data_IF_129974386264
#
_entry.id   IF_129974386264
#
_cell.length_a   1.000
_cell.length_b   1.000
_cell.length_c   1.000
_cell.angle_alpha   90.00
_cell.angle_beta   90.00
_cell.angle_gamma   90.00
#
_symmetry.space_group_name_H-M   'P 1'
#
loop_
_entity.id
_entity.type
_entity.pdbx_description
1 polymer ?
#
# COMPACT_ATOMS: atom_id res chain seq x y z
N UNK A 1 -28.99 54.19 45.13
CA UNK A 1 -28.26 54.49 44.14
C UNK A 1 -26.98 53.36 44.07
N UNK A 2 -27.32 52.21 43.43
CA UNK A 2 -26.62 50.78 44.19
C UNK A 2 -24.51 51.38 43.34
N UNK A 3 -24.21 51.11 43.84
CA UNK A 3 -22.36 50.76 43.31
C UNK A 3 -22.59 49.50 42.13
N UNK A 4 -22.55 49.57 41.23
CA UNK A 4 -21.61 48.60 40.46
C UNK A 4 -20.11 48.15 40.69
N UNK A 5 -20.12 46.47 40.68
CA UNK A 5 -18.75 46.50 41.30
C UNK A 5 -17.76 46.13 40.35
N UNK A 6 -16.67 46.79 40.68
CA UNK A 6 -15.69 47.49 39.82
C UNK A 6 -15.01 45.73 39.01
N UNK A 7 -15.11 45.86 38.02
CA UNK A 7 -14.81 44.81 37.06
C UNK A 7 -13.06 44.30 37.34
N UNK A 8 -13.11 43.39 37.72
CA UNK A 8 -11.44 43.19 37.66
C UNK A 8 -10.87 42.86 36.16
N UNK A 9 -9.96 43.62 35.77
CA UNK A 9 -9.08 43.40 34.85
C UNK A 9 -7.90 42.17 34.65
N UNK A 10 -7.81 41.57 33.92
CA UNK A 10 -6.70 40.69 33.69
C UNK A 10 -5.56 41.30 34.29
N UNK A 11 -4.16 40.96 34.62
CA UNK A 11 -2.82 41.39 34.57
C UNK A 11 -2.29 41.17 33.20
N UNK A 12 -1.47 42.28 32.72
CA UNK A 12 -0.48 41.63 32.14
C UNK A 12 0.29 40.08 32.00
N UNK A 13 0.77 40.33 33.24
CA UNK A 13 1.51 39.00 33.65
C UNK A 13 1.00 37.63 33.60
N UNK A 14 -0.57 37.94 33.89
CA UNK A 14 -1.87 36.93 33.25
C UNK A 14 -1.96 36.66 31.98
N UNK A 15 -2.00 37.57 31.27
CA UNK A 15 -2.38 37.03 29.84
C UNK A 15 -0.76 37.17 29.03
N UNK A 16 0.78 37.17 29.65
CA UNK A 16 1.40 36.85 29.26
C UNK A 16 1.58 34.94 29.43
N UNK A 17 1.72 34.96 30.15
CA UNK A 17 2.15 33.43 30.68
C UNK A 17 1.08 32.71 29.80
N UNK A 18 -0.40 33.38 29.78
CA UNK A 18 -1.46 32.02 28.71
C UNK A 18 -0.75 32.17 27.26
N UNK A 19 -0.08 33.39 26.53
CA UNK A 19 -0.02 33.62 25.58
C UNK A 19 1.39 32.77 25.13
N UNK A 20 2.10 32.50 26.54
CA UNK A 20 3.48 31.44 26.33
C UNK A 20 2.96 30.06 26.57
N UNK A 21 2.13 29.87 27.45
CA UNK A 21 2.09 28.65 27.65
C UNK A 21 0.96 28.08 26.08
N UNK A 22 0.08 28.59 25.51
CA UNK A 22 -0.48 28.52 24.43
C UNK A 22 0.29 28.40 23.26
N UNK A 23 1.44 28.95 23.39
CA UNK A 23 1.93 29.31 21.84
C UNK A 23 2.81 28.14 22.17
N UNK A 24 3.55 27.61 23.51
CA UNK A 24 4.33 25.79 23.51
C UNK A 24 3.70 24.75 23.47
N UNK A 25 2.27 24.86 23.70
CA UNK A 25 1.49 23.93 23.50
C UNK A 25 0.93 23.43 22.01
N UNK A 26 0.91 24.91 21.02
CA UNK A 26 0.28 24.91 20.07
C UNK A 26 1.98 23.92 18.85
N UNK A 27 3.01 24.80 19.53
CA UNK A 27 4.65 24.52 18.47
C UNK A 27 4.68 22.70 18.91
N UNK A 28 4.32 22.28 20.22
CA UNK A 28 4.84 20.45 20.55
C UNK A 28 3.54 19.77 19.95
N UNK A 29 2.04 20.40 19.55
CA UNK A 29 0.95 19.61 18.93
C UNK A 29 1.54 19.88 17.29
N UNK A 30 1.92 20.71 16.74
CA UNK A 30 2.66 20.65 15.38
C UNK A 30 4.16 19.62 15.03
N UNK A 31 4.38 19.72 15.94
CA UNK A 31 5.75 19.22 16.12
C UNK A 31 5.53 17.76 15.90
N UNK A 32 4.94 17.33 17.79
CA UNK A 32 4.29 15.93 17.25
C UNK A 32 3.49 15.00 16.29
N UNK A 33 2.08 15.82 15.53
CA UNK A 33 1.71 15.87 14.10
C UNK A 33 2.57 15.18 13.25
N UNK A 34 3.44 15.91 12.34
CA UNK A 34 4.62 15.60 11.91
C UNK A 34 5.65 14.56 12.37
N UNK A 35 5.98 14.17 12.93
CA UNK A 35 6.81 12.84 13.58
C UNK A 35 6.02 11.87 13.40
N UNK A 36 4.26 11.78 13.50
CA UNK A 36 3.43 10.53 13.34
C UNK A 36 2.95 10.60 12.19
N UNK A 37 3.26 11.55 11.46
CA UNK A 37 2.82 11.75 9.48
C UNK A 37 4.24 11.02 9.39
N UNK A 38 5.64 11.32 9.68
CA UNK A 38 6.60 10.57 8.84
C UNK A 38 6.88 8.87 9.79
N UNK A 39 6.50 8.83 10.72
CA UNK A 39 6.56 7.25 10.98
C UNK A 39 5.44 6.47 10.61
N UNK A 40 4.41 7.17 10.09
CA UNK A 40 3.33 6.29 8.98
C UNK A 40 4.08 6.62 7.92
N UNK A 41 4.36 7.35 6.76
CA UNK A 41 5.25 6.84 5.63
C UNK A 41 6.62 6.16 5.79
N UNK A 42 7.33 6.06 7.07
CA UNK A 42 7.90 4.92 7.13
C UNK A 42 7.17 3.24 7.36
N UNK A 43 6.44 3.34 7.62
CA UNK A 43 5.73 1.80 8.03
C UNK A 43 5.42 1.35 6.43
N UNK A 44 5.21 2.19 5.83
CA UNK A 44 5.30 1.52 4.04
C UNK A 44 6.43 1.23 3.49
N UNK A 45 7.68 1.74 3.81
CA UNK A 45 8.68 0.89 3.40
C UNK A 45 8.87 -0.10 4.31
N UNK A 46 8.91 -0.29 5.75
CA UNK A 46 8.84 -1.41 6.52
C UNK A 46 8.05 -2.59 5.83
N UNK A 47 6.96 -2.23 5.89
CA UNK A 47 6.18 -2.98 4.75
C UNK A 47 6.00 -3.85 3.80
N UNK A 48 7.03 -2.66 2.72
CA UNK A 48 7.54 -3.34 1.39
C UNK A 48 8.82 -4.59 1.87
N UNK A 49 9.48 -3.68 2.56
CA UNK A 49 10.72 -4.85 2.61
C UNK A 49 10.61 -6.50 3.75
N UNK A 50 9.23 -5.83 4.40
CA UNK A 50 9.11 -7.23 5.06
C UNK A 50 8.67 -8.17 3.85
N UNK A 51 7.41 -7.80 3.36
CA UNK A 51 6.84 -8.69 2.16
C UNK A 51 7.85 -9.01 0.98
N UNK A 52 8.78 -8.11 0.82
CA UNK A 52 9.70 -8.55 -0.16
C UNK A 52 10.90 -9.69 -0.20
N UNK A 53 11.18 -9.56 1.39
CA UNK A 53 12.17 -10.68 1.64
C UNK A 53 11.39 -11.75 2.02
N UNK A 54 9.84 -12.02 2.31
CA UNK A 54 9.23 -13.06 2.49
C UNK A 54 8.82 -13.90 1.06
N UNK A 55 8.20 -12.80 0.14
CA UNK A 55 8.54 -13.08 -1.07
C UNK A 55 9.75 -14.23 -1.92
N UNK A 56 10.84 -13.21 -1.53
CA UNK A 56 12.29 -14.27 -1.73
C UNK A 56 12.59 -15.16 -1.12
N UNK A 57 11.83 -14.89 0.05
CA UNK A 57 12.21 -16.52 0.97
C UNK A 57 11.71 -17.64 0.57
N UNK A 58 10.27 -16.96 0.28
CA UNK A 58 8.95 -18.41 -0.52
C UNK A 58 9.75 -18.86 -1.40
N UNK A 59 9.94 -18.14 -2.32
CA UNK A 59 10.61 -18.60 -3.68
C UNK A 59 11.93 -19.30 -3.58
N UNK A 60 12.61 -19.00 -2.37
CA UNK A 60 13.95 -19.39 -1.92
C UNK A 60 13.43 -21.26 -1.44
N UNK A 61 12.94 -21.04 -0.55
CA UNK A 61 12.16 -22.77 0.16
C UNK A 61 11.71 -23.37 -0.36
N UNK A 62 10.43 -23.08 -1.36
CA UNK A 62 9.57 -23.80 -2.29
C UNK A 62 9.34 -23.85 -3.33
N UNK A 63 10.46 -23.37 -4.05
CA UNK A 63 11.10 -23.14 -6.00
C UNK A 63 9.66 -22.95 -6.61
N UNK A 64 8.70 -22.03 -5.71
CA UNK A 64 7.34 -21.45 -6.59
C UNK A 64 7.00 -20.33 -6.24
N UNK A 65 6.42 -19.19 -6.93
CA UNK A 65 6.21 -17.79 -6.31
C UNK A 65 4.88 -18.12 -5.20
N UNK A 66 4.59 -17.73 -4.13
CA UNK A 66 3.48 -17.42 -3.45
C UNK A 66 2.46 -17.25 -4.25
N UNK A 67 1.07 -18.12 -3.85
CA UNK A 67 -0.72 -17.86 -4.56
C UNK A 67 -0.37 -18.52 -6.12
N UNK A 68 1.00 -19.11 -6.58
CA UNK A 68 0.97 -20.12 -7.75
C UNK A 68 1.49 -21.10 -7.55
N UNK A 69 1.92 -21.42 -6.65
CA UNK A 69 2.20 -22.80 -6.34
C UNK A 69 1.29 -24.16 -6.39
N UNK A 70 1.69 -24.77 -6.96
CA UNK A 70 0.50 -26.14 -7.85
C UNK A 70 0.31 -27.35 -6.73
N UNK A 71 1.66 -27.45 -5.98
CA UNK A 71 1.41 -28.42 -4.28
C UNK A 71 1.49 -27.52 -3.48
N UNK A 72 0.97 -26.84 -3.23
CA UNK A 72 0.67 -26.06 -1.69
C UNK A 72 -0.07 -27.24 -0.92
N UNK A 73 -1.03 -27.34 -1.25
CA UNK A 73 -1.54 -28.12 -0.34
C UNK A 73 -0.85 -29.29 0.13
N UNK A 74 0.26 -29.87 -0.61
CA UNK A 74 0.79 -31.21 -0.06
C UNK A 74 1.47 -30.73 1.32
N UNK A 75 2.09 -29.21 1.80
CA UNK A 75 2.43 -29.03 2.69
C UNK A 75 1.80 -28.93 3.57
N UNK A 76 0.64 -27.87 3.96
CA UNK A 76 -0.48 -27.31 4.49
C UNK A 76 -1.65 -28.23 4.34
N UNK A 77 -1.99 -28.73 3.94
CA UNK A 77 -3.50 -29.60 3.61
C UNK A 77 -4.63 -28.36 4.25
N UNK A 78 -5.68 -29.30 5.15
CA UNK A 78 -6.42 -28.36 5.63
C UNK A 78 -6.48 -27.01 6.38
N UNK A 79 -4.85 -26.66 6.49
CA UNK A 79 -4.63 -24.95 6.99
C UNK A 79 -4.61 -24.39 6.02
N UNK A 80 -4.35 -24.66 4.39
CA UNK A 80 -4.21 -23.71 3.50
C UNK A 80 -5.73 -23.45 3.07
N UNK A 81 -6.91 -24.30 2.71
CA UNK A 81 -7.93 -23.92 2.23
C UNK A 81 -8.83 -25.47 2.47
N UNK A 82 -10.47 -25.06 2.07
CA UNK A 82 -11.19 -26.27 2.27
C UNK A 82 -10.69 -27.15 1.56
N UNK A 83 -10.10 -27.63 0.50
CA UNK A 83 -9.63 -28.51 -0.42
C UNK A 83 -8.08 -27.59 -1.62
N UNK A 84 -7.56 -28.92 -1.91
CA UNK A 84 -6.78 -28.95 -2.82
C UNK A 84 -6.95 -27.79 -4.29
N UNK A 85 -7.78 -27.88 -4.45
CA UNK A 85 -7.66 -27.16 -5.47
C UNK A 85 -8.25 -25.54 -5.47
N UNK A 86 -8.63 -25.01 -3.95
CA UNK A 86 -8.67 -23.45 -3.11
C UNK A 86 -7.11 -23.30 -2.91
N UNK A 87 -6.43 -24.50 -2.49
CA UNK A 87 -4.90 -24.34 -2.20
C UNK A 87 -3.61 -24.09 -2.92
N UNK A 88 -4.26 -25.09 -4.03
CA UNK A 88 -2.85 -25.00 -4.85
C UNK A 88 -3.45 -23.39 -6.11
N UNK A 89 -2.26 -23.08 -6.33
CA UNK A 89 -2.06 -22.14 -7.28
C UNK A 89 -1.84 -23.13 -9.06
N UNK A 90 -1.75 -22.42 -10.09
CA UNK A 90 -2.24 -23.02 -10.97
C UNK A 90 -0.53 -23.35 -11.90
N UNK A 91 0.48 -22.66 -11.45
CA UNK A 91 1.75 -22.47 -11.69
C UNK A 91 2.18 -22.20 -13.06
N UNK A 92 1.63 -21.22 -13.00
CA UNK A 92 1.50 -20.53 -15.02
C UNK A 92 2.47 -19.35 -14.86
N UNK A 93 3.75 -18.82 -14.06
CA UNK A 93 4.08 -18.02 -13.01
C UNK A 93 3.23 -16.62 -13.28
N UNK A 94 2.32 -16.55 -13.32
CA UNK A 94 1.75 -15.86 -13.01
C UNK A 94 0.27 -15.67 -11.93
N UNK A 95 0.20 -14.22 -11.63
CA UNK A 95 -0.66 -13.78 -10.19
C UNK A 95 -1.47 -13.05 -10.84
N UNK A 96 -2.80 -13.22 -11.74
CA UNK A 96 -3.61 -12.12 -11.93
C UNK A 96 -4.24 -10.93 -11.49
N UNK A 97 -3.66 -9.81 -12.06
CA UNK A 97 -4.67 -8.75 -11.63
C UNK A 97 -6.10 -8.37 -11.83
N UNK A 98 -6.60 -10.05 -12.31
CA UNK A 98 -8.07 -9.84 -12.96
C UNK A 98 -9.39 -10.62 -12.15
N UNK A 99 -9.96 -8.84 -12.84
CA UNK A 99 -11.31 -8.62 -11.73
C UNK A 99 -12.40 -10.19 -12.23
N UNK A 100 -12.44 -10.15 -13.64
CA UNK A 100 -13.19 -11.02 -14.51
C UNK A 100 -12.74 -12.67 -14.34
N UNK A 101 -11.57 -13.02 -13.78
CA UNK A 101 -11.32 -14.76 -13.74
C UNK A 101 -12.09 -15.11 -12.79
N UNK A 102 -12.93 -15.56 -12.96
CA UNK A 102 -14.24 -16.61 -12.16
C UNK A 102 -13.87 -17.85 -11.72
N UNK A 103 -13.11 -18.28 -11.92
CA UNK A 103 -12.09 -19.67 -11.48
C UNK A 103 -11.35 -19.71 -10.31
N UNK A 104 -11.08 -20.77 -9.45
CA UNK A 104 -11.01 -21.22 -7.97
C UNK A 104 -9.16 -20.60 -7.81
N UNK A 105 -9.04 -19.73 -8.82
CA UNK A 105 -7.85 -19.17 -8.81
C UNK A 105 -7.37 -17.88 -8.51
N UNK A 106 -7.96 -17.82 -7.65
CA UNK A 106 -7.50 -16.06 -6.89
C UNK A 106 -6.17 -16.28 -6.35
N UNK A 107 -5.15 -16.31 -6.89
CA UNK A 107 -3.62 -16.57 -6.39
C UNK A 107 -3.34 -15.62 -5.80
N UNK A 108 -3.69 -13.93 -6.05
CA UNK A 108 -3.71 -12.64 -4.79
C UNK A 108 -3.57 -13.32 -3.64
N UNK A 109 -4.89 -13.59 -3.45
CA UNK A 109 -4.95 -13.92 -2.06
C UNK A 109 -4.40 -15.41 -1.43
N UNK A 110 -4.20 -16.30 -2.73
CA UNK A 110 -3.22 -17.54 -1.79
C UNK A 110 -1.75 -16.91 -1.55
N UNK A 111 -1.54 -16.09 -2.13
CA UNK A 111 -0.42 -15.65 -1.84
C UNK A 111 0.18 -15.12 -0.61
N UNK A 112 -0.89 -14.58 0.09
CA UNK A 112 -0.88 -14.13 1.85
C UNK A 112 -0.87 -15.04 2.65
N UNK A 113 -1.94 -16.04 2.31
CA UNK A 113 -2.01 -17.24 2.73
C UNK A 113 -0.99 -18.09 3.05
N UNK A 114 -0.29 -18.47 1.56
CA UNK A 114 1.22 -19.28 1.67
C UNK A 114 2.33 -18.30 1.99
N UNK A 115 2.21 -17.11 2.20
CA UNK A 115 3.66 -16.49 2.83
C UNK A 115 3.32 -16.73 4.76
N UNK A 116 1.92 -16.70 5.17
CA UNK A 116 1.26 -16.81 6.18
C UNK A 116 1.96 -18.27 7.11
N UNK A 117 1.37 -19.36 6.20
CA UNK A 117 1.27 -20.58 6.70
C UNK A 117 2.96 -20.85 6.44
N UNK A 118 4.33 -20.47 5.66
CA UNK A 118 5.26 -20.46 5.85
C UNK A 118 6.14 -19.51 6.46
N UNK A 119 5.60 -19.01 7.16
CA UNK A 119 5.89 -18.41 9.01
C UNK A 119 6.83 -17.38 8.90
N UNK A 120 7.08 -16.79 7.05
CA UNK A 120 7.08 -15.35 6.50
C UNK A 120 6.54 -14.21 6.68
N UNK A 121 5.17 -14.32 7.08
CA UNK A 121 4.86 -12.95 7.65
C UNK A 121 3.91 -13.36 9.08
N UNK A 122 3.42 -12.38 9.56
CA UNK A 122 2.19 -12.38 10.27
C UNK A 122 0.87 -12.35 9.99
N UNK A 123 0.12 -12.95 10.64
CA UNK A 123 -1.32 -12.82 10.56
C UNK A 123 -2.20 -13.89 9.97
N UNK A 124 -3.35 -14.28 9.88
CA UNK A 124 -4.08 -15.64 9.55
C UNK A 124 -4.72 -14.69 8.26
N UNK A 125 -5.15 -15.64 7.37
CA UNK A 125 -5.47 -14.99 5.53
C UNK A 125 -6.55 -15.73 5.78
N UNK A 126 -7.53 -15.71 5.03
CA UNK A 126 -8.47 -16.72 4.84
C UNK A 126 -8.83 -16.77 3.11
N UNK A 127 -8.62 -17.46 2.38
CA UNK A 127 -9.21 -18.12 0.85
C UNK A 127 -10.74 -17.57 0.53
N UNK A 128 -11.22 -16.59 0.48
CA UNK A 128 -12.43 -16.74 -0.11
C UNK A 128 -12.80 -16.79 -1.47
N UNK A 129 -14.13 -17.20 -1.73
CA UNK A 129 -14.28 -16.89 -3.50
C UNK A 129 -14.87 -15.51 -3.63
N UNK A 130 -14.89 -15.02 -4.55
CA UNK A 130 -15.42 -13.69 -5.03
C UNK A 130 -15.26 -12.62 -4.37
N UNK A 131 -15.00 -11.16 -5.06
CA UNK A 131 -15.65 -9.34 -4.68
C UNK A 131 -15.32 -9.33 -3.10
N UNK A 132 -14.71 -10.46 -2.17
CA UNK A 132 -14.43 -9.78 -0.80
C UNK A 132 -12.85 -9.54 -0.21
N UNK A 133 -12.41 -9.29 -0.96
CA UNK A 133 -11.10 -8.82 -0.88
C UNK A 133 -11.13 -7.37 0.36
N UNK A 134 -10.36 -8.03 1.21
CA UNK A 134 -10.51 -7.10 2.49
C UNK A 134 -9.36 -7.12 3.44
N UNK A 135 -8.96 -5.84 3.95
CA UNK A 135 -7.79 -5.45 4.12
C UNK A 135 -7.74 -5.89 6.01
N UNK A 136 -6.79 -6.78 6.62
CA UNK A 136 -6.89 -7.63 7.55
C UNK A 136 -7.73 -8.96 7.99
N UNK A 137 -8.47 -9.19 6.30
CA UNK A 137 -8.98 -10.72 6.55
C UNK A 137 -8.42 -11.52 5.30
N UNK A 138 -8.32 -11.19 4.21
CA UNK A 138 -7.06 -12.33 3.27
C UNK A 138 -6.03 -11.27 2.37
N UNK A 139 -5.75 -10.07 2.66
CA UNK A 139 -4.66 -9.21 2.77
C UNK A 139 -4.41 -8.63 3.52
N UNK A 140 -2.93 -7.94 3.62
CA UNK A 140 -2.38 -7.98 5.04
C UNK A 140 -3.27 -6.17 5.05
N UNK A 141 -3.60 -5.29 6.17
CA UNK A 141 -3.84 -3.97 6.51
C UNK A 141 -2.35 -3.45 6.25
N UNK A 142 -2.76 -1.99 5.54
CA UNK A 142 -1.32 -0.90 5.90
C UNK A 142 -1.42 -0.24 7.11
N UNK A 143 -0.03 -0.16 8.02
CA UNK A 143 -0.47 0.46 9.04
C UNK A 143 -0.46 2.34 8.39
N UNK A 144 -0.45 2.95 7.72
CA UNK A 144 -0.48 4.04 7.06
C UNK A 144 -1.57 4.70 6.96
N UNK A 145 -2.81 3.93 6.73
CA UNK A 145 -4.43 4.44 6.63
C UNK A 145 -5.20 3.14 6.38
N UNK A 146 -6.37 3.57 6.30
CA UNK A 146 -7.54 2.29 6.23
C UNK A 146 -7.45 2.20 4.71
N UNK A 147 -5.94 1.10 4.11
CA UNK A 147 -5.79 0.79 2.99
C UNK A 147 -5.24 -0.99 3.22
N UNK A 148 -4.99 -1.95 2.50
CA UNK A 148 -4.24 -2.69 2.28
C UNK A 148 -3.25 -3.28 0.85
N UNK A 149 -2.64 -4.36 0.82
CA UNK A 149 -1.32 -4.78 -0.05
C UNK A 149 -2.45 -5.61 -0.31
N UNK A 150 -1.74 -5.46 -2.26
CA UNK A 150 -2.14 -6.95 -2.84
C UNK A 150 -0.91 -7.25 -3.57
N UNK A 151 -0.88 -8.69 -4.03
CA UNK A 151 0.16 -9.19 -5.43
C UNK A 151 -0.47 -9.35 -6.15
N UNK A 152 -0.05 -8.65 -7.40
CA UNK A 152 -0.25 -9.09 -8.68
C UNK A 152 1.41 -9.41 -9.25
N UNK A 153 1.21 -10.12 -10.84
CA UNK A 153 2.60 -9.72 -11.84
C UNK A 153 2.23 -9.34 -12.77
N UNK A 154 0.94 -9.60 -12.92
CA UNK A 154 -0.01 -8.87 -14.70
C UNK A 154 -0.69 -7.70 -14.59
N UNK A 155 -0.44 -6.86 -15.48
CA UNK A 155 -1.06 -5.38 -15.33
C UNK A 155 -1.61 -5.45 -16.73
N UNK A 156 -2.71 -5.61 -16.68
CA UNK A 156 -3.46 -5.35 -18.56
C UNK A 156 -3.19 -3.70 -19.12
N UNK A 157 -3.05 -3.03 -18.14
CA UNK A 157 -3.03 -1.35 -18.34
C UNK A 157 -1.60 -1.28 -18.76
N UNK A 158 -0.79 -1.62 -17.90
CA UNK A 158 0.42 -1.22 -18.42
C UNK A 158 1.09 -1.35 -19.44
N UNK A 159 0.83 -2.72 -19.97
CA UNK A 159 1.28 -2.89 -22.11
C UNK A 159 1.15 -1.39 -22.93
N UNK A 160 0.45 -0.34 -22.61
CA UNK A 160 0.42 0.74 -22.97
C UNK A 160 0.99 1.91 -21.98
N UNK A 161 1.77 1.62 -21.49
CA UNK A 161 2.82 2.61 -20.50
C UNK A 161 3.93 1.86 -20.79
N UNK A 162 4.38 0.90 -20.10
CA UNK A 162 5.96 0.34 -20.23
C UNK A 162 5.90 -1.18 -20.47
N UNK A 163 6.43 -2.28 -21.17
CA UNK A 163 6.04 -3.41 -21.41
C UNK A 163 6.93 -4.38 -20.11
N UNK A 164 8.70 -3.18 -19.71
CA UNK A 164 8.47 -3.56 -18.79
C UNK A 164 8.09 -3.51 -17.35
N UNK A 165 6.78 -2.26 -16.95
CA UNK A 165 5.97 -2.37 -15.59
C UNK A 165 5.10 -3.71 -15.88
N UNK A 166 4.65 -4.45 -17.00
CA UNK A 166 3.59 -4.74 -17.10
C UNK A 166 3.85 -6.55 -16.64
N UNK A 167 5.02 -7.07 -16.33
CA UNK A 167 4.99 -8.16 -16.26
C UNK A 167 6.03 -8.31 -14.87
N UNK A 168 5.94 -7.64 -13.75
CA UNK A 168 6.80 -7.89 -12.85
C UNK A 168 5.97 -8.39 -11.76
N UNK A 169 6.50 -9.15 -11.01
CA UNK A 169 5.61 -9.23 -9.03
C UNK A 169 5.82 -8.57 -8.59
N UNK A 170 4.46 -7.96 -8.25
CA UNK A 170 4.24 -6.22 -7.15
C UNK A 170 3.75 -6.45 -6.25
N UNK A 171 4.09 -5.59 -4.93
CA UNK A 171 3.47 -5.36 -4.18
C UNK A 171 2.26 -4.17 -3.94
N UNK A 172 1.14 -3.38 -4.30
CA UNK A 172 0.72 -2.89 -4.49
C UNK A 172 -0.03 -2.22 -3.20
N UNK A 173 -0.37 -0.95 -3.06
CA UNK A 173 -1.00 -0.27 -1.44
C UNK A 173 -1.74 0.92 -2.23
N UNK A 174 -2.99 0.69 -1.24
CA UNK A 174 -4.13 1.39 -2.07
C UNK A 174 -5.18 1.52 -0.79
N UNK A 175 -6.44 2.09 -1.31
CA UNK A 175 -7.92 1.77 -0.74
C UNK A 175 -7.95 0.88 -1.53
N UNK A 176 -9.39 0.50 -0.83
CA UNK A 176 -10.20 -0.63 -1.51
C UNK A 176 -11.47 0.31 -2.29
N UNK A 177 -11.87 0.25 -3.51
CA UNK A 177 -12.96 0.83 -4.21
C UNK A 177 -13.84 -0.24 -4.50
N UNK A 178 -15.18 0.35 -4.53
CA UNK A 178 -16.69 -0.82 -4.87
C UNK A 178 -16.11 -1.38 -6.36
N UNK A 179 -16.05 -2.63 -5.47
CA UNK A 179 -15.82 -3.67 -7.03
C UNK A 179 -14.43 -4.18 -7.44
N UNK A 180 -13.64 -3.50 -6.57
CA UNK A 180 -11.99 -3.37 -7.23
C UNK A 180 -11.53 -3.97 -6.28
N UNK A 181 -9.70 -4.26 -6.20
CA UNK A 181 -8.95 -4.52 -5.65
C UNK A 181 -8.60 -3.41 -4.81
N UNK A 182 -7.60 -3.15 -3.87
CA UNK A 182 -7.15 -1.64 -2.98
C UNK A 182 -5.93 -0.99 -4.17
N UNK A 183 -6.71 -0.50 -5.29
CA UNK A 183 -6.00 0.35 -6.46
C UNK A 183 -6.40 1.94 -6.12
N UNK A 184 -7.29 2.38 -5.14
CA UNK A 184 -7.47 3.68 -5.47
C UNK A 184 -6.72 4.51 -4.59
N UNK A 185 -6.39 5.87 -4.46
CA UNK A 185 -5.27 6.88 -4.20
C UNK A 185 -4.91 6.72 -2.69
N UNK A 186 -4.51 6.61 -1.75
CA UNK A 186 -3.99 6.67 -0.56
C UNK A 186 -3.15 7.59 -0.29
N UNK A 187 -2.19 7.86 -1.12
CA UNK A 187 -0.62 9.08 -0.82
C UNK A 187 -1.28 10.13 -1.34
N UNK A 188 -0.82 11.27 -0.54
CA UNK A 188 -0.63 12.64 -1.02
C UNK A 188 0.66 12.46 -2.41
N UNK A 189 0.80 13.26 -3.38
CA UNK A 189 1.89 13.45 -4.29
C UNK A 189 2.58 13.41 -3.27
N UNK A 190 3.27 14.66 -2.66
CA UNK A 190 4.00 14.83 -1.55
C UNK A 190 4.55 13.57 -1.25
N UNK A 191 3.63 12.71 -0.30
CA UNK A 191 3.58 11.59 0.66
C UNK A 191 4.66 10.57 -0.81
N UNK A 192 3.92 10.13 -1.21
CA UNK A 192 4.61 9.29 -2.74
C UNK A 192 6.08 9.72 -2.70
N UNK A 193 6.02 10.55 -3.27
CA UNK A 193 7.45 11.30 -4.20
C UNK A 193 8.98 11.04 -2.80
N UNK A 194 8.30 10.93 -1.67
CA UNK A 194 9.13 10.86 -0.30
C UNK A 194 9.11 9.74 -0.11
N UNK A 195 8.40 8.49 -0.54
CA UNK A 195 8.69 7.16 -0.16
C UNK A 195 9.03 6.67 -1.45
N UNK A 196 9.03 7.16 -2.61
CA UNK A 196 10.16 6.50 -3.77
C UNK A 196 10.96 7.19 -3.51
N UNK A 197 11.83 8.47 -3.02
CA UNK A 197 13.26 8.73 -3.22
C UNK A 197 13.59 8.34 -2.43
N UNK A 198 12.72 7.48 -1.30
CA UNK A 198 13.60 6.61 -0.08
C UNK A 198 13.80 5.27 -0.42
N UNK A 199 13.65 4.51 -1.36
CA UNK A 199 13.23 3.53 -2.11
C UNK A 199 14.44 2.99 -3.40
N UNK A 200 14.29 4.26 -4.20
CA UNK A 200 14.56 4.70 -5.85
C UNK A 200 14.64 5.78 -5.85
N UNK A 201 14.34 6.51 -6.83
CA UNK A 201 14.86 7.39 -7.50
C UNK A 201 13.64 8.20 -7.89
N UNK A 202 12.79 8.25 -7.12
CA UNK A 202 11.11 9.48 -7.19
C UNK A 202 10.82 10.02 -8.49
N UNK A 203 10.86 9.02 -9.76
CA UNK A 203 9.98 8.39 -11.23
C UNK A 203 8.76 8.13 -10.48
N UNK A 204 7.83 8.52 -10.67
CA UNK A 204 6.91 8.06 -10.55
C UNK A 204 6.18 6.62 -11.78
N UNK A 205 6.98 6.19 -12.67
CA UNK A 205 6.73 5.56 -14.01
C UNK A 205 8.10 4.92 -14.12
N UNK A 206 9.22 4.75 -13.07
CA UNK A 206 10.60 3.92 -13.30
C UNK A 206 11.25 3.98 -11.92
N UNK A 207 11.91 2.55 -12.31
CA UNK A 207 12.41 2.30 -11.07
C UNK A 207 11.52 0.90 -10.19
N UNK A 208 11.81 1.20 -8.72
CA UNK A 208 10.75 -0.06 -8.49
C UNK A 208 10.18 0.20 -7.68
N UNK A 209 9.41 1.42 -7.66
CA UNK A 209 8.16 1.93 -7.31
C UNK A 209 7.86 2.82 -8.26
N UNK A 210 6.48 2.43 -8.34
CA UNK A 210 5.73 3.50 -9.71
C UNK A 210 4.71 3.56 -8.75
N UNK A 211 3.87 4.55 -9.53
CA UNK A 211 2.46 5.47 -8.95
C UNK A 211 1.75 4.71 -9.94
N UNK A 212 0.80 4.37 -9.56
CA UNK A 212 -0.30 4.37 -10.52
C UNK A 212 -1.26 5.45 -10.39
N UNK A 213 -1.78 6.62 -10.79
CA UNK A 213 -2.54 7.63 -10.63
C UNK A 213 -3.98 7.19 -9.83
N UNK A 214 -4.29 5.78 -9.22
CA UNK A 214 -5.34 5.51 -9.14
C UNK A 214 -6.20 5.34 -10.33
N UNK A 215 -6.76 4.32 -10.84
CA UNK A 215 -7.61 3.88 -11.69
C UNK A 215 -9.00 5.12 -12.19
N UNK A 216 -8.87 6.52 -11.85
CA UNK A 216 -10.03 7.15 -12.52
C UNK A 216 -10.25 6.93 -14.25
N UNK A 217 -9.32 6.61 -14.90
CA UNK A 217 -9.58 6.76 -16.45
C UNK A 217 -8.83 5.01 -16.63
N UNK A 218 -9.69 4.44 -17.03
CA UNK A 218 -9.41 3.24 -18.25
C UNK A 218 -8.17 3.68 -19.42
N UNK A 219 -6.74 3.18 -18.99
CA UNK A 219 -5.41 3.48 -19.57
C UNK A 219 -5.24 5.26 -19.32
N UNK A 220 -5.61 5.51 -18.11
CA UNK A 220 -4.94 7.57 -18.12
C UNK A 220 -3.96 6.83 -16.76
N UNK A 221 -3.41 8.26 -16.72
CA UNK A 221 -2.84 9.15 -15.71
C UNK A 221 -3.68 9.65 -14.71
N UNK A 222 -3.53 9.73 -13.40
CA UNK A 222 -4.62 10.62 -12.53
C UNK A 222 -3.73 11.55 -12.76
N UNK A 223 -4.66 13.08 -13.25
CA UNK A 223 -3.74 14.08 -13.00
C UNK A 223 -3.18 15.46 -11.81
N UNK A 224 -3.63 14.45 -10.71
CA UNK A 224 -3.80 15.17 -9.57
C UNK A 224 -2.56 14.11 -8.64
N UNK A 225 -2.10 13.30 -9.17
CA UNK A 225 -1.17 12.35 -8.45
C UNK A 225 0.62 13.13 -9.50
N UNK A 226 0.31 12.72 -10.91
CA UNK A 226 1.27 12.88 -11.63
C UNK A 226 1.22 13.90 -12.78
N UNK A 227 2.75 14.38 -13.23
CA UNK A 227 2.07 15.45 -14.57
C UNK A 227 3.45 14.59 -15.46
N UNK A 228 2.90 14.84 -16.72
CA UNK A 228 3.43 14.50 -17.78
C UNK A 228 3.31 12.62 -18.47
N UNK A 229 4.41 12.35 -19.19
CA UNK A 229 4.25 11.03 -19.49
C UNK A 229 5.19 10.42 -19.68
N UNK A 230 5.36 8.74 -19.47
CA UNK A 230 6.56 8.28 -19.53
C UNK A 230 7.53 8.48 -18.51
N UNK A 231 9.11 7.81 -18.67
CA UNK A 231 9.78 7.78 -18.31
C UNK A 231 10.46 9.33 -17.53
N UNK A 232 10.11 10.56 -17.88
CA UNK A 232 9.99 12.09 -17.64
C UNK A 232 8.89 12.84 -16.95
N UNK A 233 8.10 11.63 -16.28
CA UNK A 233 6.72 12.14 -15.59
C UNK A 233 7.72 12.24 -14.26
N UNK A 234 6.49 13.54 -13.48
CA UNK A 234 7.15 13.76 -11.99
C UNK A 234 6.06 13.92 -11.25
N UNK A 235 5.99 13.46 -10.00
CA UNK A 235 5.03 13.80 -8.90
C UNK A 235 4.58 15.41 -8.65
N UNK A 236 3.04 15.16 -9.04
CA UNK A 236 2.50 16.59 -8.96
C UNK A 236 2.31 16.84 -7.78
N UNK A 237 3.41 17.42 -6.51
CA UNK A 237 3.70 17.83 -5.43
C UNK A 237 2.71 18.96 -5.16
N UNK A 238 2.65 19.82 -6.20
CA UNK A 238 2.08 21.13 -6.19
C UNK A 238 0.34 20.70 -5.64
N UNK A 239 -0.14 19.69 -5.66
CA UNK A 239 -1.21 19.06 -5.31
C UNK A 239 -0.70 17.86 -4.12
N UNK A 240 -1.14 18.56 -3.00
CA UNK A 240 -0.76 18.26 -1.26
C UNK A 240 -2.22 18.51 -1.08
N UNK A 241 -3.54 18.41 -1.34
CA UNK A 241 -4.50 18.80 -0.44
C UNK A 241 -5.63 17.40 -0.02
N UNK A 242 -5.19 16.50 -0.71
CA UNK A 242 -6.08 15.09 -0.68
C UNK A 242 -5.13 14.11 -1.52
N UNK A 243 -5.33 12.99 -0.80
CA UNK A 243 -4.72 11.39 -1.79
C UNK A 243 -5.16 11.47 -3.26
N UNK A 244 -4.44 11.44 -3.88
CA UNK A 244 -4.47 11.20 -5.66
C UNK A 244 -3.53 10.03 -6.08
N UNK A 245 -2.45 9.32 -5.06
CA UNK A 245 -1.45 8.54 -5.52
C UNK A 245 -1.65 7.08 -4.82
N UNK A 246 -1.57 6.04 -5.39
CA UNK A 246 -0.97 4.59 -5.38
C UNK A 246 0.08 4.17 -5.67
N UNK A 247 0.69 3.59 -4.84
CA UNK A 247 1.83 3.06 -5.45
C UNK A 247 1.94 0.88 -5.52
N UNK A 248 2.60 0.85 -6.37
CA UNK A 248 2.99 -0.08 -6.77
C UNK A 248 4.95 -0.59 -6.52
N UNK A 249 5.04 -1.50 -5.66
CA UNK A 249 6.72 -1.78 -5.39
C UNK A 249 7.14 -3.25 -6.41
N UNK A 250 7.95 -3.24 -7.03
CA UNK A 250 8.65 -4.25 -7.73
C UNK A 250 8.80 -4.96 -6.79
N UNK A 251 8.59 -6.72 -6.47
CA UNK A 251 9.44 -7.61 -5.62
C UNK A 251 10.37 -8.08 -6.47
N UNK A 252 11.65 -7.40 -5.40
CA UNK A 252 13.70 -7.97 -6.18
C UNK A 252 13.47 -9.20 -5.48
N UNK A 253 13.41 -9.96 -6.74
CA UNK A 253 13.82 -11.45 -7.53
C UNK A 253 15.38 -11.46 -6.65
N UNK A 254 15.66 -12.51 -5.57
CA UNK A 254 17.30 -13.02 -6.07
C UNK A 254 17.54 -13.29 -7.31
N UNK A 255 18.19 -12.47 -8.03
CA UNK A 255 18.87 -13.33 -9.26
C UNK A 255 20.19 -13.99 -8.51
N UNK A 256 20.09 -15.63 -8.61
CA UNK A 256 20.90 -16.28 -8.54
C UNK A 256 21.84 -16.38 -10.11
#
# INVERSE_FOLDING_TARGET
>A
MGLLPKAKGFSLVELSIVIIVTGLITAGVVTGASIIKQEKLRSIILEYNLYDTAFNNFNATFKATPGDMPNAWDYWGSDCAASASLCNGNGNFNIPHDYYVVTETYELIKAWKHLSLAGFIEGEYIIQHHINVAAGVNIPKTRYFNGGWYMNRYIWWANNIDSAIGRKHRFNVGTKRTNFLYHAPIFKPNDAYNIDLKIDDGSPYAGIVVSHGGYQIPGGVNPNCVSGSGSTATYKITYDIAAACNMMMEATLFRH
#
